data_IF_719845559540
#
_entry.id   IF_719845559540
#
_cell.length_a   1.000
_cell.length_b   1.000
_cell.length_c   1.000
_cell.angle_alpha   90.00
_cell.angle_beta   90.00
_cell.angle_gamma   90.00
#
_symmetry.space_group_name_H-M   'P 1'
#
loop_
_entity.id
_entity.type
_entity.pdbx_description
1 polymer ?
#
# COMPACT_ATOMS: atom_id res chain seq x y z
N UNK A 1 21.00 16.91 0.16
CA UNK A 1 21.23 16.70 1.41
C UNK A 1 20.03 16.65 2.19
N UNK A 2 19.04 15.48 2.85
CA UNK A 2 18.05 15.94 3.43
C UNK A 2 18.56 16.11 4.92
N UNK A 3 18.60 17.36 5.16
CA UNK A 3 18.84 18.17 6.48
C UNK A 3 17.32 18.48 6.74
N UNK A 4 16.82 17.59 7.43
CA UNK A 4 14.95 18.05 7.62
C UNK A 4 15.03 16.83 8.92
N UNK A 5 14.29 17.24 9.78
CA UNK A 5 14.28 16.98 11.57
C UNK A 5 12.80 16.15 11.18
N UNK A 6 12.46 14.60 10.44
CA UNK A 6 11.06 14.44 10.33
C UNK A 6 10.87 14.25 11.70
N UNK A 7 9.65 14.71 12.32
CA UNK A 7 8.89 14.33 13.81
C UNK A 7 8.32 13.18 13.44
N UNK A 8 7.83 12.62 12.14
CA UNK A 8 7.43 11.37 12.15
C UNK A 8 7.43 10.67 10.98
N UNK A 9 7.44 9.42 10.46
CA UNK A 9 7.86 8.95 9.33
C UNK A 9 7.24 7.66 9.30
N UNK A 10 5.83 7.78 8.18
CA UNK A 10 5.06 6.06 8.66
C UNK A 10 5.36 5.87 7.42
N UNK A 11 4.98 4.59 7.14
CA UNK A 11 4.88 3.40 5.81
C UNK A 11 3.18 3.13 5.91
N UNK A 12 2.92 3.69 4.44
CA UNK A 12 1.23 3.59 4.45
C UNK A 12 1.14 2.20 3.11
N UNK A 13 0.68 1.49 3.82
CA UNK A 13 0.40 0.21 2.29
C UNK A 13 -1.10 0.52 2.06
N UNK A 14 -1.53 0.49 1.02
CA UNK A 14 -2.83 0.40 0.45
C UNK A 14 -3.38 -1.32 -0.69
N UNK A 15 -3.89 -1.28 -0.73
CA UNK A 15 -4.20 -2.55 -1.62
C UNK A 15 -6.18 -2.39 -2.08
N UNK A 16 -5.92 -2.46 -3.38
CA UNK A 16 -7.23 -2.62 -4.10
C UNK A 16 -7.47 -4.54 -5.04
N UNK A 17 -8.80 -4.42 -4.99
CA UNK A 17 -8.97 -6.22 -5.58
C UNK A 17 -10.42 -5.90 -5.60
N UNK A 18 -9.96 -6.63 -7.37
CA UNK A 18 -11.39 -6.86 -8.07
C UNK A 18 -11.20 -8.36 -8.40
N UNK A 19 -12.39 -8.69 -9.27
CA UNK A 19 -12.11 -10.00 -9.71
C UNK A 19 -11.46 -10.27 -11.09
N UNK A 20 -10.97 -9.31 -11.60
CA UNK A 20 -9.85 -9.28 -12.50
C UNK A 20 -8.33 -8.93 -12.12
N UNK A 21 -8.39 -8.65 -11.47
CA UNK A 21 -6.92 -8.72 -10.70
C UNK A 21 -6.98 -7.69 -9.24
N UNK A 22 -5.75 -7.68 -8.73
CA UNK A 22 -5.12 -7.19 -7.62
C UNK A 22 -4.32 -6.32 -7.63
N UNK A 23 -4.11 -5.62 -6.47
CA UNK A 23 -2.81 -4.67 -6.82
C UNK A 23 -2.56 -3.68 -4.74
N UNK A 24 -1.45 -3.32 -5.00
CA UNK A 24 -0.97 -3.19 -3.50
C UNK A 24 -0.02 -1.52 -4.12
N UNK A 25 -0.28 -0.44 -3.24
CA UNK A 25 1.07 0.63 -3.32
C UNK A 25 1.05 0.66 -1.49
N UNK A 26 2.60 1.48 -1.84
CA UNK A 26 3.29 2.09 -0.24
C UNK A 26 3.79 3.27 -0.56
N UNK A 27 3.21 4.32 0.13
CA UNK A 27 3.06 5.33 0.26
C UNK A 27 4.15 5.53 1.64
N UNK A 28 5.27 7.00 1.16
CA UNK A 28 5.84 7.31 2.54
C UNK A 28 5.16 8.69 3.07
N UNK A 29 5.03 8.53 4.42
CA UNK A 29 4.59 10.05 4.90
C UNK A 29 5.20 10.38 5.92
N UNK A 30 6.53 11.11 5.45
CA UNK A 30 6.85 12.17 7.16
C UNK A 30 6.28 13.72 6.85
N UNK A 31 6.60 13.50 8.05
CA UNK A 31 5.81 15.19 9.01
C UNK A 31 6.96 15.70 9.48
N UNK A 32 7.15 16.77 9.08
CA UNK A 32 8.12 17.82 8.83
C UNK A 32 7.43 18.95 9.57
N UNK A 33 8.14 19.69 11.05
CA UNK A 33 6.72 20.13 11.48
C UNK A 33 5.47 20.48 11.54
N UNK A 34 4.93 21.03 10.40
CA UNK A 34 3.19 21.37 10.22
C UNK A 34 3.43 21.19 8.36
N UNK A 35 4.46 20.38 7.69
CA UNK A 35 4.01 19.80 6.55
C UNK A 35 4.34 18.68 6.31
N UNK A 36 3.51 18.05 5.68
CA UNK A 36 3.05 16.71 5.50
C UNK A 36 3.32 16.30 3.94
N UNK A 37 4.84 15.94 3.94
CA UNK A 37 5.27 15.13 2.72
C UNK A 37 4.53 13.58 2.54
N UNK A 38 3.79 13.44 1.09
CA UNK A 38 3.35 11.78 0.84
C UNK A 38 4.32 11.25 -0.33
N UNK A 39 4.75 10.29 -0.43
CA UNK A 39 5.91 9.99 -2.03
C UNK A 39 5.45 8.53 -2.16
N UNK A 40 5.17 8.45 -3.15
CA UNK A 40 5.08 6.68 -3.73
C UNK A 40 6.56 6.45 -3.89
N UNK A 41 6.37 5.18 -2.89
CA UNK A 41 7.91 4.66 -2.90
C UNK A 41 7.52 3.44 -3.65
N UNK A 42 6.49 2.34 -4.10
CA UNK A 42 6.40 1.09 -4.75
C UNK A 42 5.13 0.85 -4.85
N UNK A 43 4.90 -0.19 -5.98
CA UNK A 43 3.62 -0.10 -6.62
C UNK A 43 3.51 -1.49 -7.02
N UNK A 44 2.95 -2.21 -7.05
CA UNK A 44 2.38 -4.16 -7.66
C UNK A 44 1.29 -4.08 -8.26
N UNK A 45 1.11 -4.32 -9.51
CA UNK A 45 -0.58 -5.30 -9.32
C UNK A 45 -0.11 -6.48 -10.39
N UNK A 46 -1.24 -7.04 -10.32
CA UNK A 46 -1.69 -8.59 -11.20
C UNK A 46 -2.41 -8.58 -11.42
N UNK A 47 -2.80 -9.79 -12.94
CA UNK A 47 -4.26 -9.73 -13.00
C UNK A 47 -4.07 -11.24 -12.35
N UNK A 48 -5.74 -11.46 -12.01
CA UNK A 48 -6.82 -12.83 -11.39
C UNK A 48 -5.83 -13.63 -12.33
N UNK A 49 -5.74 -14.75 -11.37
CA UNK A 49 -5.68 -16.23 -12.12
C UNK A 49 -6.70 -16.70 -13.05
N UNK A 50 -6.63 -17.07 -14.02
CA UNK A 50 -7.32 -17.62 -14.81
C UNK A 50 -8.35 -18.45 -14.24
N UNK A 51 -8.38 -19.29 -13.01
CA UNK A 51 -9.37 -20.15 -12.60
C UNK A 51 -10.05 -19.05 -11.30
N UNK A 52 -10.13 -18.15 -11.80
CA UNK A 52 -11.21 -17.08 -10.84
C UNK A 52 -11.31 -17.21 -9.40
N UNK A 53 -10.29 -17.32 -9.10
CA UNK A 53 -10.44 -17.43 -7.37
C UNK A 53 -11.69 -16.36 -6.43
N UNK A 54 -12.41 -17.05 -5.38
CA UNK A 54 -12.99 -15.81 -4.76
C UNK A 54 -12.52 -14.75 -4.56
N UNK A 55 -13.42 -13.87 -4.41
CA UNK A 55 -12.89 -12.46 -3.77
C UNK A 55 -12.00 -12.54 -2.45
N UNK A 56 -12.59 -13.13 -1.48
CA UNK A 56 -11.84 -13.30 -0.11
C UNK A 56 -10.11 -13.96 -0.64
N UNK A 57 -10.16 -15.12 -1.66
CA UNK A 57 -8.36 -15.50 -2.51
C UNK A 57 -8.10 -14.07 -2.57
N UNK A 58 -8.60 -13.13 -3.58
CA UNK A 58 -7.56 -12.54 -4.16
C UNK A 58 -7.51 -10.90 -3.55
N UNK A 59 -8.14 -10.75 -2.16
CA UNK A 59 -8.15 -10.08 -0.70
C UNK A 59 -6.81 -10.76 -0.71
N UNK A 60 -6.60 -11.65 -0.18
CA UNK A 60 -5.55 -12.93 0.67
C UNK A 60 -4.20 -12.07 -0.03
N UNK A 61 -4.47 -12.81 -1.46
CA UNK A 61 -3.26 -12.20 -2.81
C UNK A 61 -2.86 -10.55 -2.63
N UNK A 62 -3.90 -10.00 -2.67
CA UNK A 62 -3.37 -8.46 -2.84
C UNK A 62 -2.33 -8.11 -1.25
N UNK A 63 -3.33 -8.44 -0.11
CA UNK A 63 -2.32 -8.40 1.13
C UNK A 63 -1.14 -8.87 1.34
N UNK A 64 -1.09 -9.97 0.24
CA UNK A 64 0.54 -10.51 0.52
C UNK A 64 1.45 -10.03 -0.53
N UNK A 65 0.90 -9.37 -1.24
CA UNK A 65 1.94 -8.59 -2.07
C UNK A 65 1.79 -7.44 -1.34
N UNK A 66 0.77 -6.47 -0.80
CA UNK A 66 1.29 -5.33 0.56
C UNK A 66 2.48 -5.90 1.40
N UNK A 67 2.39 -6.70 1.86
CA UNK A 67 2.90 -7.34 2.96
C UNK A 67 4.82 -7.00 2.35
N UNK A 68 4.89 -7.97 1.36
CA UNK A 68 6.01 -8.05 0.88
C UNK A 68 6.72 -7.44 0.38
N UNK A 69 5.44 -6.14 -0.12
CA UNK A 69 6.27 -4.60 -0.23
C UNK A 69 6.59 -3.80 0.61
N UNK A 70 6.38 -4.11 1.77
CA UNK A 70 6.94 -3.35 3.08
C UNK A 70 7.71 -4.09 3.48
N UNK A 71 7.91 -5.40 3.39
CA UNK A 71 9.05 -5.77 4.19
C UNK A 71 10.20 -5.53 3.43
N UNK A 72 10.60 -5.98 2.14
CA UNK A 72 11.49 -5.19 0.88
C UNK A 72 11.90 -3.22 1.50
N UNK A 73 11.06 -3.10 1.55
CA UNK A 73 11.12 -1.40 2.14
C UNK A 73 12.13 -1.07 3.02
N UNK A 74 11.00 -1.61 4.11
CA UNK A 74 12.04 -2.12 5.80
C UNK A 74 13.30 -2.36 5.25
N UNK A 75 13.59 -3.58 4.68
CA UNK A 75 14.71 -4.17 4.81
C UNK A 75 15.87 -2.78 4.10
N UNK A 76 15.21 -2.33 3.08
CA UNK A 76 16.12 -1.71 2.30
C UNK A 76 16.77 0.10 3.27
N UNK A 77 15.55 -0.03 4.06
CA UNK A 77 15.39 1.83 5.03
C UNK A 77 16.80 1.56 6.21
N UNK A 78 16.85 0.20 6.49
CA UNK A 78 17.57 -0.33 7.72
C UNK A 78 16.90 0.79 8.65
N UNK A 79 15.62 0.17 8.95
CA UNK A 79 14.97 1.51 9.86
C UNK A 79 13.16 0.69 10.16
N UNK A 80 13.33 0.54 11.48
CA UNK A 80 12.02 0.27 12.35
C UNK A 80 10.87 2.12 12.07
N UNK A 81 10.31 1.86 11.05
CA UNK A 81 9.54 2.92 11.11
C UNK A 81 7.85 2.02 11.50
N UNK A 82 6.91 2.94 11.88
CA UNK A 82 5.94 3.07 11.79
C UNK A 82 5.26 2.56 11.01
N UNK A 83 4.61 1.16 10.90
CA UNK A 83 3.71 0.63 9.84
C UNK A 83 1.85 0.91 10.11
N UNK A 84 1.49 1.63 9.03
CA UNK A 84 -0.05 1.38 8.83
C UNK A 84 -0.19 0.88 7.83
N UNK A 85 -0.93 -0.49 8.03
CA UNK A 85 -1.24 -1.13 7.14
C UNK A 85 -2.84 -0.94 6.63
N UNK A 86 -3.25 -0.37 5.53
CA UNK A 86 -4.77 0.13 4.96
C UNK A 86 -5.43 -0.88 4.14
N UNK A 87 -6.07 -1.47 4.06
CA UNK A 87 -6.76 -2.67 3.70
C UNK A 87 -8.14 -1.94 3.06
N UNK A 88 -7.81 -1.20 1.35
CA UNK A 88 -9.16 -0.65 1.34
C UNK A 88 -10.26 -1.84 0.21
N UNK A 89 -10.88 -2.42 0.84
CA UNK A 89 -11.56 -2.55 -0.41
C UNK A 89 -12.90 -2.18 -0.92
N UNK A 90 -13.07 -2.48 -2.08
CA UNK A 90 -14.05 -1.88 -3.10
C UNK A 90 -15.01 -2.90 -3.51
N UNK A 91 -16.05 -3.18 -2.68
CA UNK A 91 -17.19 -4.09 -3.10
C UNK A 91 -17.49 -3.72 -4.94
N UNK A 92 -16.84 -4.58 -5.74
CA UNK A 92 -17.41 -4.27 -6.65
C UNK A 92 -19.09 -4.24 -6.85
N UNK A 93 -19.77 -3.55 -7.26
CA UNK A 93 -20.74 -2.60 -8.27
C UNK A 93 -20.81 -1.28 -7.97
N UNK A 94 -20.68 -0.63 -8.90
CA UNK A 94 -20.64 1.14 -9.59
C UNK A 94 -20.89 1.59 -7.85
N UNK A 95 -19.28 2.83 -7.73
CA UNK A 95 -19.63 3.78 -6.97
C UNK A 95 -18.25 4.45 -7.48
N UNK A 96 -17.98 5.10 -8.29
CA UNK A 96 -16.62 6.43 -8.49
C UNK A 96 -16.96 7.22 -7.61
N UNK A 97 -16.96 6.86 -6.40
CA UNK A 97 -16.83 8.10 -5.26
C UNK A 97 -15.45 8.28 -5.20
N UNK A 98 -15.00 9.05 -5.84
CA UNK A 98 -13.41 9.78 -5.76
C UNK A 98 -13.15 10.48 -5.13
N UNK A 99 -13.65 10.62 -3.87
CA UNK A 99 -13.12 12.24 -3.06
C UNK A 99 -13.39 11.54 -1.76
#
# INVERSE_FOLDING_TARGET
MLHGTFKQVTLHIFTDVSAIGYASCAFLRCVEEDKVKVSLVSAKARVAPVQRPTIPRLELLGATIGARISSTILETLNSTLRHKFEVRFKPRIYEMDWI
#
